data_IF_419210635114
#
_entry.id   IF_419210635114
#
_cell.length_a   1.000
_cell.length_b   1.000
_cell.length_c   1.000
_cell.angle_alpha   90.00
_cell.angle_beta   90.00
_cell.angle_gamma   90.00
#
_symmetry.space_group_name_H-M   'P 1'
#
loop_
_entity.id
_entity.type
_entity.pdbx_description
1 polymer ?
#
# COMPACT_ATOMS: atom_id res chain seq x y z
N UNK A 1 15.10 15.60 -19.77
CA UNK A 1 16.38 14.93 -18.31
C UNK A 1 16.19 13.77 -17.52
N UNK A 2 16.52 12.72 -17.26
CA UNK A 2 16.17 11.61 -16.72
C UNK A 2 17.08 12.04 -15.27
N UNK A 3 16.28 12.23 -13.92
CA UNK A 3 16.80 13.17 -12.66
C UNK A 3 18.03 11.68 -12.64
N UNK A 4 19.11 12.87 -12.06
CA UNK A 4 20.54 11.79 -11.25
C UNK A 4 19.69 11.02 -10.35
N UNK A 5 19.82 9.41 -10.84
CA UNK A 5 19.26 8.40 -10.03
C UNK A 5 17.76 7.73 -10.35
N UNK A 6 17.46 7.97 -10.71
CA UNK A 6 16.17 7.10 -10.99
C UNK A 6 16.83 5.74 -12.19
N UNK A 7 15.48 5.05 -12.01
CA UNK A 7 15.58 3.58 -12.79
C UNK A 7 15.51 3.75 -13.75
N UNK A 8 15.17 4.55 -14.45
CA UNK A 8 14.48 4.89 -16.03
C UNK A 8 13.26 4.13 -15.98
N UNK A 9 13.62 3.63 -17.59
CA UNK A 9 12.17 2.46 -18.03
C UNK A 9 12.16 1.30 -17.32
N UNK A 10 10.81 1.37 -16.88
CA UNK A 10 10.44 0.03 -16.58
C UNK A 10 9.49 -0.98 -16.88
N UNK A 11 9.02 -2.12 -17.12
CA UNK A 11 8.35 -2.85 -17.39
C UNK A 11 7.53 -3.82 -16.55
N UNK A 12 6.11 -3.39 -16.79
CA UNK A 12 5.35 -4.55 -15.63
C UNK A 12 4.88 -5.61 -16.49
N UNK A 13 5.33 -6.76 -15.64
CA UNK A 13 4.75 -8.09 -15.97
C UNK A 13 3.89 -8.61 -15.41
N UNK A 14 3.53 -9.87 -15.40
CA UNK A 14 2.02 -10.39 -15.30
C UNK A 14 2.59 -11.40 -15.56
N UNK A 15 2.84 -12.77 -13.88
CA UNK A 15 2.89 -14.07 -13.62
C UNK A 15 1.62 -14.89 -13.36
N UNK A 16 1.51 -15.32 -13.76
CA UNK A 16 -0.14 -16.30 -13.95
C UNK A 16 0.52 -17.70 -12.79
N UNK A 17 -0.69 -18.28 -12.03
CA UNK A 17 -0.11 -19.16 -12.10
C UNK A 17 -1.63 -20.07 -11.47
N UNK A 18 -1.74 -21.57 -11.35
CA UNK A 18 -2.65 -21.99 -11.80
C UNK A 18 -3.71 -21.44 -10.47
N UNK A 19 -3.57 -21.42 -9.31
CA UNK A 19 -4.54 -21.05 -8.64
C UNK A 19 -4.28 -20.64 -6.85
N UNK A 20 -4.92 -19.64 -6.49
CA UNK A 20 -5.34 -19.60 -5.16
C UNK A 20 -6.08 -19.42 -4.39
N UNK A 21 -6.38 -20.44 -3.36
CA UNK A 21 -7.18 -20.55 -2.39
C UNK A 21 -7.13 -19.52 -1.04
N UNK A 22 -8.17 -18.71 -1.04
CA UNK A 22 -8.50 -17.62 0.13
C UNK A 22 -8.50 -18.37 1.49
N UNK A 23 -8.62 -17.64 2.15
CA UNK A 23 -8.88 -17.56 3.58
C UNK A 23 -10.27 -17.83 4.35
N UNK A 24 -11.03 -17.52 2.91
CA UNK A 24 -12.56 -17.79 2.90
C UNK A 24 -13.17 -19.07 2.38
N UNK A 25 -12.23 -19.74 1.81
CA UNK A 25 -12.45 -21.22 1.28
C UNK A 25 -12.51 -21.07 -0.58
N UNK A 26 -12.52 -19.75 -0.79
CA UNK A 26 -13.15 -19.26 -2.41
C UNK A 26 -11.89 -20.12 -2.87
N UNK A 27 -11.69 -19.77 -4.41
CA UNK A 27 -10.47 -19.99 -4.89
C UNK A 27 -10.04 -19.18 -6.12
N UNK A 28 -9.07 -18.17 -6.23
CA UNK A 28 -9.04 -17.54 -7.81
C UNK A 28 -8.54 -18.64 -8.54
N UNK A 29 -8.71 -17.93 -10.00
CA UNK A 29 -8.32 -19.26 -11.06
C UNK A 29 -8.50 -18.32 -12.27
N UNK A 30 -7.62 -18.68 -12.70
CA UNK A 30 -6.11 -18.30 -12.27
C UNK A 30 -5.42 -17.42 -11.12
N UNK A 31 -4.67 -17.96 -10.83
CA UNK A 31 -3.89 -16.25 -10.02
C UNK A 31 -2.78 -15.49 -10.98
N UNK A 32 -3.70 -14.28 -10.96
CA UNK A 32 -2.39 -13.28 -11.62
C UNK A 32 -1.72 -12.47 -11.03
N UNK A 33 -0.37 -11.96 -11.02
CA UNK A 33 0.01 -10.95 -10.13
C UNK A 33 0.78 -10.21 -10.94
N UNK A 34 0.52 -9.07 -10.78
CA UNK A 34 1.33 -7.84 -11.83
C UNK A 34 2.03 -7.55 -10.56
N UNK A 35 3.40 -7.72 -11.80
CA UNK A 35 4.60 -6.63 -10.75
C UNK A 35 5.71 -6.26 -11.87
N UNK A 36 6.70 -5.34 -10.83
CA UNK A 36 7.77 -5.00 -10.97
C UNK A 36 9.27 -5.64 -10.29
N UNK A 37 10.29 -5.50 -10.64
CA UNK A 37 11.22 -5.51 -10.45
C UNK A 37 12.54 -4.16 -10.33
N UNK A 38 13.41 -3.98 -9.61
CA UNK A 38 14.35 -2.98 -9.79
C UNK A 38 15.77 -2.91 -9.14
N UNK A 39 16.84 -2.83 -9.96
CA UNK A 39 17.88 -3.88 -9.66
C UNK A 39 18.56 -5.15 -9.82
N UNK A 40 19.36 -5.72 -9.38
CA UNK A 40 19.69 -7.44 -10.09
C UNK A 40 20.12 -8.52 -8.82
N UNK A 41 18.98 -9.37 -9.05
CA UNK A 41 18.98 -10.54 -7.71
C UNK A 41 20.49 -11.03 -7.58
N UNK A 42 20.65 -11.18 -6.48
CA UNK A 42 22.09 -11.98 -6.54
C UNK A 42 22.50 -13.44 -6.47
N UNK A 43 23.23 -13.88 -6.78
CA UNK A 43 23.76 -15.12 -6.83
C UNK A 43 22.60 -16.25 -6.04
N UNK A 44 23.35 -15.49 -4.64
CA UNK A 44 22.88 -16.40 -3.41
C UNK A 44 21.67 -15.71 -3.02
N UNK A 45 20.69 -15.17 -3.53
CA UNK A 45 18.98 -14.34 -3.79
C UNK A 45 18.67 -13.90 -1.83
N UNK A 46 19.89 -13.09 -1.65
CA UNK A 46 19.80 -12.66 0.24
C UNK A 46 19.90 -11.40 -0.09
N UNK A 47 19.52 -10.65 -1.48
CA UNK A 47 19.48 -9.25 -1.43
C UNK A 47 17.92 -8.60 -2.06
N UNK A 48 16.96 -9.17 -1.79
CA UNK A 48 15.76 -8.96 -2.31
C UNK A 48 14.75 -8.29 -1.10
N UNK A 49 14.43 -7.29 -1.45
CA UNK A 49 13.32 -6.20 -0.55
C UNK A 49 12.02 -6.56 -1.66
N UNK A 50 11.13 -7.14 -0.87
CA UNK A 50 9.45 -7.01 -1.56
C UNK A 50 9.52 -5.10 -0.81
N UNK A 51 9.05 -4.64 -1.62
CA UNK A 51 7.67 -3.84 -1.26
C UNK A 51 6.18 -3.59 -1.84
N UNK A 52 5.65 -3.59 -0.30
CA UNK A 52 4.09 -3.81 -0.32
C UNK A 52 3.58 -2.07 -0.43
N UNK A 53 2.40 -1.82 -1.72
CA UNK A 53 1.81 -0.35 -1.44
C UNK A 53 0.36 0.06 -0.88
N UNK A 54 0.61 0.74 -0.72
CA UNK A 54 -0.76 1.57 -0.01
C UNK A 54 -1.92 1.34 -0.76
N UNK A 55 -2.92 1.68 0.22
CA UNK A 55 -4.47 1.53 -0.59
C UNK A 55 -4.30 2.58 -2.56
N UNK A 56 -3.89 3.55 -2.62
CA UNK A 56 -3.78 4.03 -4.21
C UNK A 56 -2.54 3.64 -5.04
N UNK A 57 -1.48 2.74 -4.32
CA UNK A 57 -0.28 2.67 -4.98
C UNK A 57 -1.08 1.61 -6.02
N UNK A 58 0.25 0.52 -6.40
CA UNK A 58 0.23 -0.27 -7.32
C UNK A 58 1.53 -1.07 -7.50
N UNK A 59 1.96 -1.82 -8.41
CA UNK A 59 3.51 -2.33 -9.11
C UNK A 59 3.92 -1.35 -9.13
N UNK A 60 3.69 -0.20 -9.14
CA UNK A 60 4.86 0.92 -10.29
C UNK A 60 5.25 1.44 -9.32
N UNK A 61 6.25 1.13 -8.30
CA UNK A 61 6.55 1.97 -6.96
C UNK A 61 7.92 2.92 -7.99
N UNK A 62 8.99 2.52 -8.58
CA UNK A 62 9.35 3.18 -9.36
C UNK A 62 9.85 3.41 -10.80
N UNK A 63 10.58 4.27 -11.63
CA UNK A 63 11.16 4.14 -12.72
C UNK A 63 9.55 4.53 -13.74
N UNK A 64 9.79 4.48 -14.74
CA UNK A 64 8.71 5.26 -15.64
C UNK A 64 8.01 4.21 -17.01
N UNK A 65 7.20 4.25 -17.26
CA UNK A 65 6.71 3.39 -18.50
C UNK A 65 7.05 4.41 -19.27
N UNK A 66 6.92 3.45 -20.40
CA UNK A 66 7.28 4.55 -21.63
C UNK A 66 6.48 5.80 -21.99
N UNK A 67 6.49 6.75 -22.30
CA UNK A 67 5.36 8.12 -22.54
C UNK A 67 4.88 8.65 -21.03
N UNK A 68 5.10 7.99 -19.93
CA UNK A 68 4.77 8.59 -18.68
C UNK A 68 5.40 10.09 -18.39
N UNK A 69 4.55 10.46 -17.64
CA UNK A 69 4.96 12.27 -17.18
C UNK A 69 5.18 12.21 -15.99
N UNK A 70 4.71 11.05 -15.16
CA UNK A 70 5.41 10.85 -13.83
C UNK A 70 5.39 9.50 -13.41
N UNK A 71 7.05 9.32 -12.49
CA UNK A 71 7.23 8.04 -11.94
C UNK A 71 6.80 7.03 -11.63
N UNK A 72 7.11 6.12 -10.64
CA UNK A 72 6.38 5.47 -9.99
C UNK A 72 6.27 6.32 -8.65
N UNK A 73 5.29 5.75 -7.67
CA UNK A 73 4.75 6.83 -6.39
C UNK A 73 5.88 6.40 -5.33
N UNK A 74 6.92 5.29 -5.40
CA UNK A 74 8.07 6.41 -4.60
C UNK A 74 9.03 6.08 -5.61
N UNK A 75 9.55 6.66 -6.27
CA UNK A 75 10.76 7.31 -6.53
C UNK A 75 11.89 7.64 -6.38
N UNK A 76 11.35 8.78 -5.01
CA UNK A 76 12.29 9.45 -4.04
C UNK A 76 13.38 8.52 -3.26
N UNK A 77 12.57 7.01 -3.16
CA UNK A 77 13.45 6.08 -2.19
C UNK A 77 13.92 5.09 -2.81
N UNK A 78 13.54 4.77 -4.03
CA UNK A 78 13.87 3.20 -4.57
C UNK A 78 14.73 3.59 -6.21
N UNK A 79 15.62 3.07 -6.24
CA UNK A 79 17.22 3.78 -7.37
C UNK A 79 18.41 3.50 -7.27
N UNK A 80 19.48 3.87 -7.92
CA UNK A 80 20.45 4.03 -7.69
C UNK A 80 21.23 4.87 -6.73
N UNK A 81 21.72 4.08 -5.91
CA UNK A 81 22.14 5.38 -4.39
C UNK A 81 21.09 6.04 -3.69
N UNK A 82 19.86 5.45 -3.90
CA UNK A 82 18.48 6.13 -2.81
C UNK A 82 18.78 4.97 -1.67
N UNK A 83 17.55 5.36 -0.39
CA UNK A 83 17.53 4.17 0.19
C UNK A 83 17.17 2.70 0.28
N UNK A 84 16.49 2.65 -0.92
CA UNK A 84 16.71 1.23 -1.47
C UNK A 84 17.66 1.46 -2.68
N UNK A 85 18.51 0.95 -2.15
CA UNK A 85 19.37 1.30 -3.38
C UNK A 85 19.72 0.53 -4.26
N UNK A 86 19.37 0.35 -5.94
CA UNK A 86 18.99 -0.99 -6.93
C UNK A 86 20.80 -1.56 -7.17
N UNK A 87 21.33 -0.61 -7.35
CA UNK A 87 22.63 -0.84 -6.94
C UNK A 87 23.23 -1.84 -6.20
N UNK A 88 22.91 -2.17 -5.16
CA UNK A 88 23.14 -3.48 -4.25
C UNK A 88 21.90 -4.29 -3.99
N UNK A 89 20.63 -4.05 -3.94
CA UNK A 89 18.97 -4.77 -3.55
C UNK A 89 18.27 -5.04 -4.82
N UNK A 90 17.83 -6.13 -4.65
CA UNK A 90 17.37 -6.38 -5.89
C UNK A 90 15.56 -6.38 -5.17
N UNK A 91 14.84 -5.38 -5.83
CA UNK A 91 13.48 -4.16 -4.99
C UNK A 91 12.46 -5.01 -6.26
N UNK A 92 11.36 -5.80 -5.42
CA UNK A 92 10.32 -6.32 -5.82
C UNK A 92 9.59 -5.40 -5.52
N UNK A 93 8.00 -5.22 -6.49
CA UNK A 93 7.16 -4.63 -6.07
C UNK A 93 5.52 -5.05 -6.87
N UNK A 94 4.68 -5.38 -6.14
CA UNK A 94 3.30 -6.42 -6.58
C UNK A 94 2.19 -5.38 -6.65
N UNK A 95 1.52 -5.45 -7.45
CA UNK A 95 -0.31 -4.92 -7.07
C UNK A 95 -0.58 -5.95 -6.37
N UNK A 96 -1.74 -5.86 -5.17
CA UNK A 96 -2.64 -6.86 -4.49
C UNK A 96 -3.53 -7.63 -5.28
N UNK A 97 -3.92 -8.58 -5.10
CA UNK A 97 -5.34 -9.27 -5.66
C UNK A 97 -6.20 -8.50 -4.92
N UNK A 98 -7.34 -8.53 -5.68
CA UNK A 98 -8.02 -7.47 -5.64
C UNK A 98 -8.30 -5.99 -5.99
N UNK A 99 -7.37 -5.74 -6.38
CA UNK A 99 -6.59 -4.43 -6.96
C UNK A 99 -6.74 -4.78 -8.21
N UNK A 100 -6.82 -3.06 -8.75
CA UNK A 100 -7.26 -3.16 -10.21
C UNK A 100 -6.17 -2.48 -11.60
N UNK A 101 -4.82 -2.69 -11.05
CA UNK A 101 -3.67 -2.52 -11.66
C UNK A 101 -2.73 -3.33 -12.39
N UNK A 102 -3.30 -4.71 -12.71
CA UNK A 102 -2.74 -5.98 -13.59
C UNK A 102 -2.99 -7.02 -12.52
N UNK A 103 -2.98 -7.51 -11.77
CA UNK A 103 -3.44 -8.75 -10.72
C UNK A 103 -4.52 -9.07 -11.00
N UNK A 104 -4.96 -10.31 -10.49
CA UNK A 104 -6.24 -10.67 -10.18
C UNK A 104 -7.13 -9.80 -9.05
N UNK A 105 -8.45 -9.42 -9.65
CA UNK A 105 -9.33 -8.34 -9.43
C UNK A 105 -10.48 -8.65 -9.93
N UNK A 106 -11.63 -7.53 -9.44
CA UNK A 106 -13.08 -7.51 -10.07
C UNK A 106 -12.86 -6.81 -11.75
N UNK A 107 -11.93 -6.06 -12.16
CA UNK A 107 -11.79 -6.15 -13.41
C UNK A 107 -11.07 -7.19 -14.12
N UNK A 108 -10.44 -8.07 -13.43
CA UNK A 108 -10.09 -9.19 -14.39
C UNK A 108 -11.01 -10.15 -15.23
N UNK A 109 -10.87 -11.01 -16.68
CA UNK A 109 -11.63 -11.66 -16.64
C UNK A 109 -11.98 -13.25 -15.86
N UNK A 110 -13.46 -13.16 -15.96
CA UNK A 110 -13.86 -14.38 -15.49
C UNK A 110 -13.86 -15.32 -16.99
N UNK A 111 -12.72 -16.65 -16.78
CA UNK A 111 -12.81 -17.53 -18.10
C UNK A 111 -13.65 -18.18 -18.52
N UNK A 112 -14.56 -18.46 -17.62
CA UNK A 112 -15.50 -19.14 -17.94
C UNK A 112 -17.07 -18.02 -18.56
N UNK A 113 -17.00 -16.87 -18.16
CA UNK A 113 -18.10 -15.92 -18.55
C UNK A 113 -17.81 -15.01 -19.63
N UNK A 114 -16.43 -14.80 -19.87
CA UNK A 114 -15.99 -13.85 -20.94
C UNK A 114 -16.34 -12.48 -20.65
N UNK A 115 -16.76 -12.11 -18.85
CA UNK A 115 -16.88 -10.92 -18.86
C UNK A 115 -16.02 -10.65 -17.52
N UNK A 116 -15.60 -8.92 -17.12
CA UNK A 116 -15.37 -9.11 -15.73
C UNK A 116 -15.55 -9.41 -14.59
N UNK A 117 -15.04 -10.19 -13.29
CA UNK A 117 -15.68 -10.46 -12.50
C UNK A 117 -16.65 -9.51 -11.77
N UNK A 118 -16.34 -8.16 -11.56
CA UNK A 118 -17.41 -7.37 -10.79
C UNK A 118 -17.55 -7.63 -9.17
N UNK A 119 -18.97 -7.59 -8.67
CA UNK A 119 -18.79 -8.07 -7.42
C UNK A 119 -19.08 -9.10 -7.29
N UNK A 120 -19.06 -10.48 -8.28
CA UNK A 120 -18.77 -12.10 -7.97
C UNK A 120 -17.33 -12.23 -7.73
N UNK A 121 -16.72 -11.19 -7.72
CA UNK A 121 -14.90 -11.79 -7.50
C UNK A 121 -14.96 -11.76 -5.71
N UNK A 122 -14.38 -13.50 -5.70
CA UNK A 122 -14.30 -13.24 -3.77
C UNK A 122 -13.73 -12.29 -3.14
N UNK A 123 -14.46 -12.71 -1.92
CA UNK A 123 -13.95 -11.50 -0.56
C UNK A 123 -12.20 -11.84 -1.13
N UNK A 124 -10.80 -10.82 -0.42
CA UNK A 124 -9.81 -10.93 0.04
C UNK A 124 -9.58 -10.49 1.15
N UNK A 125 -8.26 -11.29 1.92
CA UNK A 125 -7.59 -10.43 3.24
C UNK A 125 -6.50 -9.99 3.05
N UNK A 126 -5.56 -8.89 3.70
CA UNK A 126 -4.43 -9.14 3.86
C UNK A 126 -3.58 -9.83 3.36
N UNK A 127 -3.96 -11.39 4.43
CA UNK A 127 -3.25 -12.49 4.45
C UNK A 127 -3.32 -13.25 3.13
N UNK A 128 -4.51 -13.26 2.25
CA UNK A 128 -4.60 -13.63 0.76
C UNK A 128 -3.47 -12.91 0.14
N UNK A 129 -3.30 -11.43 0.15
CA UNK A 129 -2.83 -10.21 -0.53
C UNK A 129 -1.00 -11.12 -0.14
N UNK A 130 -0.72 -11.28 1.00
CA UNK A 130 0.45 -11.55 1.43
C UNK A 130 0.39 -13.37 0.91
N UNK A 131 -0.10 -14.18 0.75
CA UNK A 131 -0.20 -15.40 0.19
C UNK A 131 0.33 -15.23 -1.34
N UNK A 132 -0.82 -14.41 -1.89
CA UNK A 132 -0.16 -14.23 -3.71
C UNK A 132 0.94 -13.56 -3.81
N UNK A 133 1.76 -12.74 -2.89
CA UNK A 133 3.35 -12.19 -2.98
C UNK A 133 4.04 -13.25 -2.67
N UNK A 134 3.43 -14.36 -1.59
CA UNK A 134 4.96 -15.48 -1.30
C UNK A 134 4.76 -16.69 -2.41
N UNK A 135 3.93 -16.64 -3.47
CA UNK A 135 4.09 -17.18 -4.71
C UNK A 135 5.04 -16.49 -5.20
N UNK A 136 4.65 -15.41 -5.65
CA UNK A 136 5.62 -14.66 -6.68
C UNK A 136 7.42 -14.83 -6.14
N UNK A 137 7.65 -14.65 -4.39
CA UNK A 137 8.55 -14.37 -4.32
C UNK A 137 9.28 -16.00 -4.17
N UNK A 138 8.49 -17.49 -3.94
CA UNK A 138 8.85 -18.21 -4.31
C UNK A 138 9.62 -18.58 -5.74
N UNK A 139 8.70 -17.84 -6.47
CA UNK A 139 9.00 -18.10 -8.35
C UNK A 139 10.58 -17.55 -8.86
N UNK A 140 10.83 -16.42 -8.00
CA UNK A 140 12.23 -16.01 -8.21
C UNK A 140 13.39 -16.88 -7.58
N UNK A 141 12.80 -17.75 -6.43
CA UNK A 141 13.32 -18.69 -6.03
C UNK A 141 14.40 -18.12 -4.91
N UNK A 142 13.80 -17.47 -4.27
CA UNK A 142 14.15 -16.48 -2.77
C UNK A 142 13.26 -17.28 -1.48
N UNK A 143 14.65 -17.72 -1.04
CA UNK A 143 14.45 -18.58 0.07
C UNK A 143 13.89 -17.27 1.62
N UNK A 144 14.22 -16.81 1.43
CA UNK A 144 14.58 -15.94 2.57
C UNK A 144 14.82 -14.05 2.11
N UNK A 145 13.67 -13.14 2.28
CA UNK A 145 13.49 -11.86 2.18
C UNK A 145 14.50 -11.55 2.66
N UNK A 146 15.49 -10.24 2.52
CA UNK A 146 16.10 -9.02 3.27
C UNK A 146 15.26 -8.53 3.99
N UNK A 147 14.54 -7.82 3.14
CA UNK A 147 13.35 -7.07 3.80
C UNK A 147 12.06 -6.72 3.47
N UNK A 148 11.40 -7.03 3.87
CA UNK A 148 9.59 -6.38 3.63
C UNK A 148 9.30 -5.24 4.16
N UNK A 149 8.60 -4.21 3.03
CA UNK A 149 8.35 -3.18 3.59
C UNK A 149 7.02 -2.72 2.87
N UNK A 150 6.76 -1.34 3.58
CA UNK A 150 5.48 -0.95 3.14
C UNK A 150 4.57 0.01 4.22
N UNK A 151 3.90 1.28 3.35
CA UNK A 151 3.55 2.54 4.45
C UNK A 151 2.15 2.19 4.23
N UNK A 152 1.30 2.40 5.29
CA UNK A 152 -0.37 2.49 5.46
C UNK A 152 -0.84 1.04 5.28
N UNK A 153 -1.62 0.59 4.13
CA UNK A 153 -2.22 -0.72 4.11
C UNK A 153 -0.39 -1.58 3.40
N UNK A 154 0.04 -0.94 3.34
CA UNK A 154 1.56 -1.99 2.90
C UNK A 154 2.37 -2.21 3.92
N UNK A 155 2.10 -1.72 5.08
CA UNK A 155 2.37 -1.89 6.51
C UNK A 155 2.11 -3.20 7.13
N UNK A 156 0.35 -2.68 6.71
CA UNK A 156 -0.56 -4.45 6.91
C UNK A 156 0.17 -5.24 6.49
N UNK A 157 0.37 -5.75 5.31
CA UNK A 157 1.27 -6.66 4.51
C UNK A 157 2.05 -7.00 5.34
N UNK A 158 3.44 -5.80 5.46
CA UNK A 158 4.74 -6.07 6.18
C UNK A 158 5.04 -6.86 7.43
N UNK A 159 3.77 -6.26 7.93
CA UNK A 159 3.33 -7.04 9.84
C UNK A 159 2.70 -8.36 9.07
N UNK A 160 2.07 -8.76 7.96
CA UNK A 160 1.07 -9.83 7.63
C UNK A 160 2.23 -11.07 7.68
N UNK A 161 3.15 -10.83 7.30
CA UNK A 161 4.39 -11.30 6.09
C UNK A 161 5.13 -11.59 7.07
N UNK A 162 5.74 -10.72 8.28
CA UNK A 162 6.20 -11.06 9.30
C UNK A 162 5.78 -12.25 10.56
N UNK A 163 4.25 -12.26 10.47
CA UNK A 163 3.47 -13.32 10.62
C UNK A 163 3.33 -14.65 10.21
N UNK A 164 3.13 -14.85 9.25
CA UNK A 164 2.79 -15.93 8.29
C UNK A 164 3.84 -16.64 7.55
N UNK A 165 5.08 -16.04 7.45
CA UNK A 165 6.11 -16.92 7.38
C UNK A 165 8.08 -16.18 7.97
N UNK A 166 8.11 -16.41 8.94
CA UNK A 166 8.59 -15.95 9.93
C UNK A 166 9.97 -16.26 10.07
N UNK A 167 10.22 -17.30 9.39
CA UNK A 167 11.85 -18.03 8.83
C UNK A 167 12.23 -17.60 7.35
N UNK A 168 10.67 -16.75 6.54
CA UNK A 168 11.16 -16.08 5.20
C UNK A 168 11.62 -14.52 5.47
N UNK A 169 11.76 -13.61 6.40
CA UNK A 169 11.65 -12.28 6.85
C UNK A 169 12.61 -12.22 7.67
N UNK A 170 13.73 -11.33 7.45
CA UNK A 170 14.96 -11.55 7.76
C UNK A 170 14.42 -9.75 8.65
N UNK A 171 14.17 -9.10 7.94
CA UNK A 171 13.73 -7.83 8.11
C UNK A 171 12.46 -6.98 8.20
N UNK A 172 11.42 -6.30 8.42
CA UNK A 172 10.46 -5.92 8.51
C UNK A 172 10.13 -4.12 8.68
N UNK A 173 10.24 -3.29 7.40
CA UNK A 173 9.91 -1.77 7.87
C UNK A 173 8.22 -1.43 7.55
N UNK A 174 7.88 -0.91 9.36
CA UNK A 174 6.51 -0.76 8.78
C UNK A 174 6.52 0.69 9.00
N UNK A 175 6.15 1.19 8.11
CA UNK A 175 5.22 2.80 7.83
C UNK A 175 3.97 3.67 8.24
N UNK A 176 4.06 4.41 8.79
CA UNK A 176 2.48 4.73 9.09
C UNK A 176 1.56 4.11 8.81
N UNK A 177 1.62 3.12 10.16
CA UNK A 177 0.33 1.83 9.98
C UNK A 177 0.10 1.09 11.21
N UNK A 178 -0.93 0.36 11.13
CA UNK A 178 -1.24 -0.41 12.19
C UNK A 178 -1.85 -1.76 12.49
N UNK A 179 -1.37 -2.48 13.52
CA UNK A 179 -1.93 -3.86 13.56
C UNK A 179 -3.46 -4.04 13.37
N UNK A 180 -4.09 -3.17 13.33
CA UNK A 180 -5.92 -3.51 13.20
C UNK A 180 -6.76 -1.75 12.74
N UNK A 181 -7.14 -1.49 12.13
CA UNK A 181 -8.05 0.03 11.66
C UNK A 181 -8.82 0.23 13.16
N UNK A 182 -8.52 1.21 13.57
CA UNK A 182 -9.60 1.95 14.89
C UNK A 182 -10.85 1.93 13.89
N UNK A 183 -12.09 2.64 14.62
CA UNK A 183 -13.23 3.00 14.04
C UNK A 183 -13.36 4.18 13.82
N UNK A 184 -12.52 5.09 13.32
CA UNK A 184 -12.39 6.06 12.71
C UNK A 184 -12.09 5.59 11.32
N UNK A 185 -10.49 4.81 11.58
CA UNK A 185 -10.65 4.62 9.96
C UNK A 185 -11.17 3.70 9.05
N UNK A 186 -11.78 2.84 10.02
CA UNK A 186 -13.32 1.97 9.55
C UNK A 186 -14.73 2.91 8.78
N UNK A 187 -14.77 4.04 9.48
CA UNK A 187 -15.86 4.54 9.50
C UNK A 187 -15.68 5.36 8.04
N UNK A 188 -14.55 5.92 7.89
CA UNK A 188 -13.93 6.82 6.71
C UNK A 188 -14.53 5.86 5.18
N UNK A 189 -13.77 4.24 5.72
CA UNK A 189 -13.87 3.47 4.64
C UNK A 189 -15.34 3.01 4.19
N UNK A 190 -16.17 2.90 5.33
CA UNK A 190 -17.64 2.51 5.17
C UNK A 190 -18.25 3.45 4.51
N UNK A 191 -18.00 4.91 4.70
CA UNK A 191 -18.38 6.19 4.02
C UNK A 191 -18.19 6.39 2.39
N UNK A 192 -16.79 5.85 2.02
CA UNK A 192 -16.61 5.45 0.65
C UNK A 192 -17.28 4.82 -0.27
N UNK A 193 -17.32 3.27 0.82
CA UNK A 193 -17.79 1.97 -0.07
C UNK A 193 -19.56 2.65 0.03
N UNK A 194 -20.05 3.20 0.88
CA UNK A 194 -21.65 3.56 0.55
C UNK A 194 -21.89 4.66 -0.47
N UNK A 195 -20.89 5.45 -0.82
CA UNK A 195 -21.18 6.50 -1.68
C UNK A 195 -20.72 5.73 -3.25
N UNK A 196 -20.27 5.10 -3.11
CA UNK A 196 -20.24 3.60 -4.44
C UNK A 196 -21.56 2.93 -4.47
N UNK A 197 -21.86 2.55 -3.57
CA UNK A 197 -22.73 1.32 -3.44
C UNK A 197 -24.41 1.84 -3.77
N UNK A 198 -24.78 3.25 -3.12
CA UNK A 198 -25.76 3.96 -3.67
C UNK A 198 -25.65 4.67 -4.69
N UNK A 199 -24.72 5.04 -5.38
CA UNK A 199 -24.49 5.41 -6.82
C UNK A 199 -25.43 4.55 -8.26
N UNK A 200 -26.55 5.26 -8.84
CA UNK A 200 -27.30 4.20 -9.54
C UNK A 200 -26.70 3.89 -10.52
N UNK A 201 -24.73 4.25 -10.93
CA UNK A 201 -24.12 3.27 -11.87
C UNK A 201 -23.59 2.26 -11.19
N UNK A 202 -23.29 2.37 -9.81
CA UNK A 202 -22.93 0.89 -9.36
C UNK A 202 -23.52 -0.34 -10.10
N UNK A 203 -24.51 -0.35 -10.03
CA UNK A 203 -25.51 -1.42 -11.44
C UNK A 203 -25.21 -3.00 -10.23
N UNK A 204 -25.09 -3.26 -8.86
CA UNK A 204 -24.90 -4.37 -8.28
C UNK A 204 -23.65 -4.70 -8.49
N UNK A 205 -21.86 -3.77 -8.84
CA UNK A 205 -21.19 -3.80 -9.14
C UNK A 205 -20.95 -4.59 -10.24
N UNK A 206 -21.90 -4.70 -11.21
CA UNK A 206 -21.51 -4.83 -13.38
C UNK A 206 -21.92 -3.21 -13.86
N UNK A 207 -21.28 -2.82 -13.45
CA UNK A 207 -21.06 -1.15 -14.05
C UNK A 207 -20.12 -1.50 -15.14
N UNK A 208 -20.45 -0.54 -16.77
CA UNK A 208 -19.42 -0.53 -17.45
C UNK A 208 -18.54 0.72 -17.45
N UNK A 209 -18.77 1.56 -16.77
CA UNK A 209 -18.67 2.65 -16.18
C UNK A 209 -18.29 3.03 -15.04
N UNK A 210 -17.22 3.52 -14.22
CA UNK A 210 -17.04 4.03 -12.80
C UNK A 210 -18.21 4.75 -12.39
N UNK A 211 -18.55 4.29 -11.19
CA UNK A 211 -19.92 5.45 -10.43
C UNK A 211 -18.70 6.16 -10.55
N UNK A 212 -20.28 7.73 -10.20
CA UNK A 212 -19.45 8.77 -9.60
C UNK A 212 -18.95 8.88 -8.09
N UNK A 213 -19.83 7.91 -7.35
CA UNK A 213 -19.79 7.72 -5.94
C UNK A 213 -17.84 7.61 -5.53
N UNK A 214 -17.29 6.92 -6.59
CA UNK A 214 -15.67 6.46 -6.59
C UNK A 214 -15.26 7.62 -5.98
N UNK A 215 -15.72 8.94 -6.85
CA UNK A 215 -14.80 10.17 -6.84
C UNK A 215 -15.43 11.18 -5.65
N UNK A 216 -16.15 10.72 -4.82
CA UNK A 216 -16.49 11.07 -3.14
C UNK A 216 -16.12 10.24 -2.61
N UNK A 217 -15.76 9.23 -2.84
CA UNK A 217 -15.12 8.07 -1.77
C UNK A 217 -13.59 7.91 -1.66
N UNK A 218 -12.81 8.63 -3.28
CA UNK A 218 -11.59 9.42 -2.67
C UNK A 218 -11.94 10.96 -2.27
N UNK A 219 -13.14 11.52 -2.63
CA UNK A 219 -12.80 12.96 -2.00
C UNK A 219 -12.07 12.92 -0.56
N UNK A 220 -13.29 11.68 -0.08
CA UNK A 220 -13.31 11.73 1.49
C UNK A 220 -11.13 11.18 1.87
N UNK A 221 -10.95 10.54 1.27
CA UNK A 221 -9.52 9.97 1.33
C UNK A 221 -8.98 10.98 1.12
N UNK A 222 -8.63 12.40 0.31
CA UNK A 222 -7.40 13.34 0.43
C UNK A 222 -8.07 14.30 1.26
N UNK A 223 -8.77 14.43 2.32
CA UNK A 223 -8.96 15.10 3.23
C UNK A 223 -8.20 14.49 4.15
N UNK A 224 -8.33 12.99 4.33
CA UNK A 224 -7.93 12.24 5.53
C UNK A 224 -6.83 12.30 5.37
N UNK A 225 -6.12 12.66 4.20
CA UNK A 225 -4.39 12.04 3.94
C UNK A 225 -3.53 13.26 4.44
N UNK A 226 -4.20 14.68 4.18
CA UNK A 226 -3.72 15.92 4.52
C UNK A 226 -3.57 16.33 6.22
N UNK A 227 -2.89 16.79 6.63
CA UNK A 227 -3.01 17.84 7.96
C UNK A 227 -3.29 18.90 8.12
N UNK A 228 -4.10 19.40 9.11
CA UNK A 228 -5.31 20.21 9.02
C UNK A 228 -4.62 21.69 8.61
N UNK A 229 -3.09 21.64 9.35
CA UNK A 229 -1.87 22.65 8.87
C UNK A 229 -2.08 23.06 7.45
N UNK A 230 -1.80 21.84 6.76
CA UNK A 230 -1.64 21.88 4.85
C UNK A 230 -2.44 21.81 4.40
N UNK A 231 -3.99 21.76 4.82
CA UNK A 231 -5.45 22.27 4.79
C UNK A 231 -5.55 23.72 4.56
N UNK A 232 -5.20 24.03 5.90
CA UNK A 232 -5.35 25.62 5.80
C UNK A 232 -4.22 26.76 5.27
N UNK A 233 -3.08 25.84 4.81
CA UNK A 233 -1.91 26.55 3.88
C UNK A 233 -2.59 26.40 2.51
N UNK A 234 -3.20 25.58 1.88
CA UNK A 234 -3.36 25.41 0.79
C UNK A 234 -4.36 25.45 0.38
N UNK A 235 -5.85 26.20 0.76
CA UNK A 235 -6.87 26.48 0.93
C UNK A 235 -7.21 28.02 1.51
N UNK A 236 -6.65 28.22 3.00
CA UNK A 236 -7.11 29.33 3.31
C UNK A 236 -8.42 28.95 4.01
N UNK A 237 -9.06 30.67 4.07
CA UNK A 237 -10.54 31.06 4.58
C UNK A 237 -10.89 31.93 3.24
N UNK A 238 -10.60 32.09 2.16
CA UNK A 238 -10.94 32.53 0.83
C UNK A 238 -12.54 32.72 0.50
N UNK A 239 -12.88 33.39 0.61
CA UNK A 239 -14.51 33.41 0.35
C UNK A 239 -15.20 32.74 -1.06
N UNK A 240 -15.75 31.93 -1.41
CA UNK A 240 -16.21 31.19 -2.78
C UNK A 240 -16.11 32.96 -4.05
N UNK A 241 -16.11 32.34 -5.15
CA UNK A 241 -16.59 32.56 -6.16
C UNK A 241 -17.14 31.93 -7.22
N UNK A 242 -18.51 31.56 -6.82
CA UNK A 242 -19.13 30.83 -7.61
C UNK A 242 -20.92 31.14 -7.17
N UNK A 243 -21.50 29.69 -7.35
CA UNK A 243 -22.71 29.36 -7.09
C UNK A 243 -22.63 27.92 -6.46
N UNK A 244 -23.94 27.81 -4.99
CA UNK A 244 -24.19 26.38 -4.93
C UNK A 244 -24.20 25.26 -5.77
N UNK A 245 -23.83 24.91 -6.96
CA UNK A 245 -23.86 24.02 -7.84
C UNK A 245 -22.27 24.11 -7.99
N UNK A 246 -21.78 25.15 -8.10
CA UNK A 246 -20.41 25.25 -9.28
C UNK A 246 -19.26 25.91 -8.38
N UNK A 247 -18.94 25.02 -7.48
CA UNK A 247 -17.95 25.42 -6.60
C UNK A 247 -17.69 26.70 -5.52
N UNK A 248 -18.61 26.56 -4.20
CA UNK A 248 -17.92 27.29 -3.33
C UNK A 248 -16.96 27.15 -2.32
N UNK A 249 -15.79 27.80 -2.27
CA UNK A 249 -14.37 27.03 -1.66
C UNK A 249 -13.46 26.65 -2.62
N UNK A 250 -11.75 26.91 -2.97
CA UNK A 250 -10.92 26.52 -3.74
C UNK A 250 -10.99 25.26 -3.26
N UNK A 251 -11.25 24.82 -2.01
CA UNK A 251 -11.02 23.23 -1.42
C UNK A 251 -11.84 22.44 -1.82
N UNK A 252 -13.38 23.00 -2.33
CA UNK A 252 -14.00 21.94 -3.01
C UNK A 252 -13.69 21.54 -4.34
N UNK A 253 -13.23 22.63 -5.18
CA UNK A 253 -12.98 22.54 -6.60
C UNK A 253 -11.34 21.70 -6.80
N UNK A 254 -10.90 21.89 -6.06
CA UNK A 254 -9.32 21.02 -5.77
C UNK A 254 -9.76 19.82 -5.72
N UNK A 255 -11.15 19.40 -4.28
CA UNK A 255 -10.89 17.79 -4.04
C UNK A 255 -11.79 17.54 -5.18
N UNK A 256 -12.72 17.92 -5.93
CA UNK A 256 -13.40 17.48 -6.69
C UNK A 256 -12.65 16.83 -8.25
N UNK A 257 -11.61 17.99 -8.26
CA UNK A 257 -10.67 17.80 -9.51
C UNK A 257 -9.64 16.60 -9.10
N UNK A 258 -9.54 16.31 -8.33
CA UNK A 258 -8.70 15.01 -7.39
C UNK A 258 -9.74 13.70 -7.56
N UNK A 259 -10.94 14.00 -7.30
CA UNK A 259 -11.95 12.68 -7.61
C UNK A 259 -11.59 12.22 -8.75
N UNK A 260 -11.70 13.26 -9.78
CA UNK A 260 -11.75 13.10 -11.04
C UNK A 260 -11.13 12.61 -11.81
N UNK A 261 -9.82 12.78 -11.29
CA UNK A 261 -8.42 12.36 -12.09
C UNK A 261 -8.52 10.86 -11.30
N UNK A 262 -8.84 10.59 -9.83
CA UNK A 262 -8.67 9.23 -9.40
C UNK A 262 -9.95 7.66 -10.26
N UNK A 263 -11.20 8.53 -11.00
CA UNK A 263 -11.51 7.63 -12.01
C UNK A 263 -11.18 7.17 -12.88
N UNK A 264 -10.01 8.15 -13.93
CA UNK A 264 -9.63 7.31 -14.81
C UNK A 264 -8.60 6.47 -14.37
N UNK A 265 -8.28 6.41 -13.20
CA UNK A 265 -7.12 5.18 -12.85
C UNK A 265 -6.68 4.16 -11.48
N UNK A 266 -8.30 4.16 -11.29
CA UNK A 266 -9.06 3.16 -10.12
C UNK A 266 -10.14 2.78 -10.44
N UNK A 267 -11.20 1.68 -9.69
CA UNK A 267 -11.83 1.14 -10.00
C UNK A 267 -12.53 0.36 -8.51
N UNK A 268 -13.96 1.09 -8.93
CA UNK A 268 -14.82 1.15 -7.46
C UNK A 268 -14.89 -0.47 -6.78
N UNK A 269 -15.29 -1.29 -7.62
CA UNK A 269 -15.18 -2.64 -7.18
C UNK A 269 -13.98 -3.16 -6.13
N UNK A 270 -12.63 -2.42 -6.72
CA UNK A 270 -11.32 -2.47 -6.06
C UNK A 270 -11.16 -1.91 -4.70
N UNK A 271 -11.67 -0.97 -4.95
CA UNK A 271 -11.74 -0.13 -4.16
C UNK A 271 -12.56 -0.38 -3.05
N UNK A 272 -13.77 -1.08 -2.69
CA UNK A 272 -14.60 -1.89 -1.97
C UNK A 272 -13.96 -3.17 -1.70
N UNK A 273 -13.54 -3.99 -2.08
CA UNK A 273 -12.79 -5.15 -1.96
C UNK A 273 -11.64 -4.68 -0.87
N UNK A 274 -10.74 -3.76 -1.49
CA UNK A 274 -8.90 -3.46 -0.99
C UNK A 274 -9.66 -3.08 0.52
N UNK A 275 -10.80 -2.24 0.60
CA UNK A 275 -10.66 -1.28 1.98
C UNK A 275 -11.73 -2.45 3.18
N UNK A 276 -12.26 -3.47 2.45
CA UNK A 276 -12.72 -4.24 3.27
C UNK A 276 -11.74 -5.16 3.74
N UNK A 277 -10.33 -5.49 3.07
CA UNK A 277 -9.44 -5.64 3.60
C UNK A 277 -8.88 -5.46 4.92
N UNK A 278 -8.48 -4.03 4.80
CA UNK A 278 -7.76 -3.27 5.40
C UNK A 278 -8.49 -3.39 6.91
N UNK A 279 -9.92 -3.07 7.00
CA UNK A 279 -11.02 -3.06 7.95
C UNK A 279 -11.01 -4.71 9.05
N UNK A 280 -11.23 -5.57 7.85
CA UNK A 280 -11.19 -7.41 8.43
C UNK A 280 -9.84 -7.29 9.05
N UNK A 281 -8.89 -6.84 8.80
CA UNK A 281 -7.06 -7.36 8.88
C UNK A 281 -7.26 -6.43 10.38
N UNK A 282 -6.95 -7.41 11.28
CA UNK A 282 -6.34 -7.24 12.98
C UNK A 282 -5.13 -8.40 13.45
N UNK A 283 -4.47 -7.73 13.79
CA UNK A 283 -3.93 -8.77 14.49
C UNK A 283 -3.88 -8.45 16.06
N UNK A 284 -4.73 -7.83 16.35
CA UNK A 284 -5.40 -7.66 17.71
C UNK A 284 -4.23 -6.53 18.61
N UNK A 285 -4.60 -5.78 19.37
CA UNK A 285 -3.85 -5.14 20.63
C UNK A 285 -3.50 -5.28 21.83
N UNK A 286 -2.65 -4.98 22.67
CA UNK A 286 -2.25 -5.11 23.77
C UNK A 286 -1.48 -6.65 23.69
N UNK A 287 -2.54 -7.39 24.81
CA UNK A 287 -1.76 -8.93 25.07
C UNK A 287 -2.24 -9.76 23.84
N UNK A 288 -3.16 -9.56 23.11
CA UNK A 288 -3.66 -10.70 21.56
C UNK A 288 -2.74 -10.03 20.86
N UNK A 289 -2.47 -8.90 20.25
CA UNK A 289 -1.10 -8.46 19.71
C UNK A 289 0.25 -8.97 20.17
N UNK A 290 0.53 -8.89 21.64
CA UNK A 290 2.49 -9.49 21.73
C UNK A 290 2.09 -11.23 21.53
N UNK A 291 0.53 -12.46 21.78
CA UNK A 291 0.40 -13.25 21.47
C UNK A 291 0.49 -13.56 19.88
N UNK A 292 -0.06 -12.83 19.10
CA UNK A 292 0.37 -12.87 17.46
C UNK A 292 1.08 -12.50 16.99
N UNK A 293 1.96 -12.00 17.62
CA UNK A 293 3.63 -11.42 17.70
C UNK A 293 4.68 -12.27 18.04
N UNK A 294 4.17 -13.07 18.58
CA UNK A 294 5.23 -14.13 19.39
C UNK A 294 6.23 -15.08 18.35
N UNK A 295 5.86 -15.36 17.24
CA UNK A 295 6.04 -16.25 16.37
C UNK A 295 7.43 -15.86 16.02
N UNK A 296 7.46 -14.71 15.66
CA UNK A 296 7.82 -13.30 14.33
C UNK A 296 9.65 -13.27 15.05
N UNK A 297 10.50 -13.41 14.01
CA UNK A 297 11.80 -13.39 13.59
C UNK A 297 12.45 -12.75 13.38
N UNK A 298 11.81 -11.67 12.73
CA UNK A 298 12.26 -10.73 11.60
C UNK A 298 12.59 -9.40 12.96
N UNK A 299 13.69 -8.60 12.41
CA UNK A 299 13.96 -7.36 13.43
C UNK A 299 13.15 -6.04 12.59
N UNK A 300 12.55 -5.35 13.11
CA UNK A 300 11.56 -3.90 12.86
C UNK A 300 12.26 -2.66 12.80
N UNK A 301 11.41 -1.94 11.66
CA UNK A 301 11.48 -0.66 11.94
C UNK A 301 10.45 -0.29 11.84
N UNK A 302 10.27 0.67 13.16
CA UNK A 302 9.05 1.06 13.19
C UNK A 302 8.92 2.29 12.36
N UNK A 303 8.20 3.04 11.60
CA UNK A 303 8.16 4.50 11.35
C UNK A 303 6.81 5.38 11.98
N UNK A 304 6.57 6.38 12.57
CA UNK A 304 5.27 7.28 12.31
C UNK A 304 5.72 8.74 12.10
N UNK A 305 4.89 9.16 11.67
CA UNK A 305 4.56 10.59 11.33
C UNK A 305 3.78 11.55 11.93
N UNK A 306 4.22 13.00 13.07
CA UNK A 306 4.11 13.54 13.86
C UNK A 306 2.78 14.03 13.62
N UNK A 307 2.16 14.59 12.45
CA UNK A 307 0.96 14.96 11.50
C UNK A 307 0.42 13.72 11.09
N UNK A 308 0.49 12.84 10.94
CA UNK A 308 -0.37 11.58 10.62
C UNK A 308 -1.50 11.12 11.79
N UNK A 309 -2.65 11.92 11.30
CA UNK A 309 -3.93 11.57 12.38
C UNK A 309 -4.80 9.97 11.51
N UNK A 310 -4.30 9.81 10.30
CA UNK A 310 -5.24 8.36 9.86
C UNK A 310 -4.43 7.14 10.47
N UNK A 311 -3.38 7.45 10.39
CA UNK A 311 -2.58 6.39 11.25
C UNK A 311 -1.50 7.39 12.37
N UNK A 312 -1.69 7.17 13.39
CA UNK A 312 -1.50 8.53 14.13
C UNK A 312 -0.06 7.62 14.99
N UNK A 313 0.77 8.12 15.45
CA UNK A 313 1.80 7.71 16.26
C UNK A 313 1.66 6.33 17.02
N UNK A 314 0.53 6.92 18.26
CA UNK A 314 0.08 5.41 19.07
C UNK A 314 -0.15 4.18 18.33
N UNK A 315 -0.49 4.26 17.24
CA UNK A 315 -0.65 2.89 16.78
C UNK A 315 0.42 2.03 16.15
N UNK A 316 1.81 2.74 15.72
CA UNK A 316 2.92 2.41 15.84
C UNK A 316 3.37 2.14 17.06
N UNK A 317 3.38 2.42 17.91
CA UNK A 317 3.80 2.59 19.30
C UNK A 317 3.36 1.23 20.00
N UNK A 318 1.97 0.86 19.87
CA UNK A 318 1.51 -0.32 20.48
C UNK A 318 2.26 -1.48 19.82
N UNK A 319 2.54 -1.09 17.78
CA UNK A 319 3.02 -2.48 17.68
C UNK A 319 4.79 -2.57 18.23
N UNK A 320 5.27 -1.77 18.38
CA UNK A 320 6.52 -1.36 19.30
C UNK A 320 6.64 -2.63 20.30
N UNK A 321 5.51 -1.19 21.22
CA UNK A 321 5.55 -2.34 22.74
C UNK A 321 5.22 -3.57 22.83
N UNK A 322 3.97 -3.98 21.39
CA UNK A 322 4.05 -5.69 21.82
C UNK A 322 4.97 -6.74 21.23
N UNK A 323 6.77 -5.83 20.28
CA UNK A 323 7.51 -6.52 19.96
C UNK A 323 8.38 -6.34 20.85
N UNK A 324 8.57 -5.58 21.65
CA UNK A 324 9.42 -5.44 22.84
C UNK A 324 8.86 -6.49 24.29
N UNK A 325 7.85 -6.58 24.09
CA UNK A 325 7.39 -7.17 24.73
C UNK A 325 8.14 -9.15 24.38
N UNK A 326 7.98 -9.43 23.17
CA UNK A 326 8.43 -10.45 22.71
C UNK A 326 9.40 -10.80 23.24
N UNK A 327 10.77 -9.81 22.90
CA UNK A 327 11.72 -9.75 22.99
C UNK A 327 12.95 -9.40 21.43
N UNK A 328 11.76 -8.77 20.69
CA UNK A 328 12.16 -8.82 19.34
C UNK A 328 13.19 -7.68 19.15
N UNK A 329 13.68 -7.47 18.20
CA UNK A 329 14.60 -6.42 17.86
C UNK A 329 13.77 -5.16 17.19
N UNK A 330 13.67 -4.23 17.74
CA UNK A 330 12.53 -3.10 16.57
C UNK A 330 13.21 -1.94 17.39
N UNK A 331 13.23 -0.98 16.34
CA UNK A 331 14.04 0.31 16.19
C UNK A 331 12.52 1.09 16.04
N UNK A 332 12.51 2.27 16.55
CA UNK A 332 11.07 3.10 16.62
C UNK A 332 11.57 4.60 15.68
N UNK A 333 11.16 4.87 15.25
CA UNK A 333 11.51 6.51 14.71
C UNK A 333 10.03 7.61 14.30
N UNK A 334 9.81 8.24 14.99
CA UNK A 334 8.53 9.47 14.64
C UNK A 334 9.45 10.66 13.74
N UNK A 335 9.09 10.62 12.50
CA UNK A 335 9.98 12.05 11.57
C UNK A 335 8.52 12.71 11.86
N UNK A 336 9.53 14.54 12.13
CA UNK A 336 8.37 15.48 12.14
C UNK A 336 8.09 16.07 11.10
N UNK A 337 6.95 16.61 10.43
CA UNK A 337 6.36 16.93 9.87
C UNK A 337 5.01 17.40 9.55
N UNK A 338 4.51 18.48 8.68
CA UNK A 338 3.44 18.49 9.18
C UNK A 338 2.31 18.32 7.47
N UNK A 339 2.94 17.34 7.11
CA UNK A 339 2.45 16.70 5.56
C UNK A 339 0.86 15.58 5.68
N UNK A 340 0.91 15.61 6.99
CA UNK A 340 -0.30 14.10 7.42
C UNK A 340 0.23 13.21 7.12
N UNK A 341 -0.81 11.79 6.52
CA UNK A 341 -0.83 10.64 6.01
C UNK A 341 0.09 9.90 5.25
N UNK A 342 0.25 10.96 3.58
CA UNK A 342 0.57 10.65 2.81
C UNK A 342 2.31 11.34 2.71
N UNK A 343 2.90 11.47 3.97
CA UNK A 343 4.22 11.58 4.38
C UNK A 343 4.93 10.67 4.04
N UNK A 344 5.01 9.19 3.87
CA UNK A 344 5.64 8.76 4.02
C UNK A 344 6.47 8.67 2.28
N UNK A 345 5.70 8.80 1.30
CA UNK A 345 5.32 9.03 0.05
C UNK A 345 6.25 10.04 -0.64
N UNK A 346 6.35 11.04 0.08
CA UNK A 346 6.96 12.85 -0.16
C UNK A 346 8.59 12.23 0.28
N UNK A 347 9.07 13.02 -0.58
CA UNK A 347 10.70 13.36 -0.61
C UNK A 347 11.48 13.65 0.75
N UNK A 348 11.59 13.24 2.21
CA UNK A 348 11.94 13.67 3.78
C UNK A 348 13.72 12.96 3.47
N UNK A 349 14.76 13.78 3.63
CA UNK A 349 15.96 13.21 4.25
C UNK A 349 16.24 13.03 5.28
N UNK A 350 15.54 13.11 6.10
CA UNK A 350 15.44 12.10 7.50
C UNK A 350 14.94 10.84 7.45
N UNK A 351 13.56 10.52 6.68
CA UNK A 351 13.41 9.17 6.15
C UNK A 351 14.32 8.21 4.98
N UNK A 352 14.72 9.11 4.39
CA UNK A 352 15.96 8.55 3.50
C UNK A 352 17.07 8.10 4.40
N UNK A 353 17.41 8.54 5.02
CA UNK A 353 18.69 8.54 5.78
C UNK A 353 18.31 7.35 6.22
N UNK A 354 17.48 7.19 7.99
CA UNK A 354 17.15 6.25 8.30
C UNK A 354 16.74 4.80 7.84
N UNK A 355 15.98 4.75 6.51
CA UNK A 355 15.74 3.33 5.66
C UNK A 355 16.97 3.61 5.11
N UNK A 356 17.98 4.31 4.74
CA UNK A 356 19.38 3.92 3.89
C UNK A 356 20.34 3.00 5.30
N UNK A 357 20.55 3.81 6.54
CA UNK A 357 21.16 2.80 7.40
C UNK A 357 20.69 1.74 7.90
N UNK A 358 19.34 1.85 8.04
CA UNK A 358 18.69 0.46 8.25
C UNK A 358 19.00 -0.74 7.32
N UNK A 359 18.95 -0.54 6.24
CA UNK A 359 19.27 -1.43 5.31
C UNK A 359 20.93 -1.83 5.19
N UNK A 360 21.34 -0.91 5.19
CA UNK A 360 22.84 -0.87 5.04
C UNK A 360 23.35 -2.10 6.03
N UNK A 361 22.92 -1.47 7.25
CA UNK A 361 23.34 -2.51 8.44
C UNK A 361 22.49 -3.96 8.53
N UNK A 362 21.31 -4.34 8.08
CA UNK A 362 20.36 -5.16 7.49
C UNK A 362 21.53 -6.43 6.42
N UNK A 363 22.09 -5.62 5.75
CA UNK A 363 22.74 -6.09 4.72
C UNK A 363 24.25 -7.07 5.04
N UNK A 364 24.49 -6.54 6.46
CA UNK A 364 25.68 -6.97 6.57
C UNK A 364 25.77 -7.52 8.07
N UNK A 365 24.84 -7.61 8.61
CA UNK A 365 24.71 -8.34 9.80
C UNK A 365 24.25 -10.27 9.15
N UNK A 366 24.90 -10.49 10.06
CA UNK A 366 24.82 -12.38 9.45
C UNK A 366 23.30 -13.10 10.03
#
# INVERSE_FOLDING_TARGET
>A
MQKENSIGIVEKKILEFESLTLENGSVIRPLEIAYETYGTLSENKDNAILVCHALSGDSHAAGYYEGDKKPGYWEAYIGPGKSFDTDRFFVISSNVIGGCKGSSGPISLNRETGKPYGSSFPFVSIKDMVNAQHRLVKHFGIEKLLCVVGGSMGGMQALQWAVSYPDMVKNSIVIASTSEHSAQQIAFNEVGRQAIISDPKWNNGEYSENPNGLAIARMVGHITYLSDESMREKFGRKPPKGNIKNTDFAVGSYLLYQGTTFLDRFDANSYIYVTKALDHFSLGRGKFLTENLSSVKANFLIMAFTSDWLYPPYQSKEIVKSLEANGISVTYCEIDTNKGHDSFLLENPEQAKVLYHFLDYASKAE
#
